data_IF_942306588881
#
_entry.id   IF_942306588881
#
_cell.length_a   1.000
_cell.length_b   1.000
_cell.length_c   1.000
_cell.angle_alpha   90.00
_cell.angle_beta   90.00
_cell.angle_gamma   90.00
#
_symmetry.space_group_name_H-M   'P 1'
#
loop_
_entity.id
_entity.type
_entity.pdbx_description
1 polymer ?
#
# COMPACT_ATOMS: atom_id res chain seq x y z
N UNK A 1 -14.77 4.33 -38.24
CA UNK A 1 -13.30 5.23 -37.86
C UNK A 1 -13.89 5.04 -36.06
N UNK A 2 -15.23 5.60 -35.35
CA UNK A 2 -15.49 5.41 -33.91
C UNK A 2 -15.05 4.25 -33.36
N UNK A 3 -14.97 3.74 -33.92
CA UNK A 3 -14.34 2.19 -33.38
C UNK A 3 -12.81 1.85 -33.43
N UNK A 4 -12.32 2.68 -34.13
CA UNK A 4 -10.94 2.42 -34.12
C UNK A 4 -10.56 3.63 -33.41
N UNK A 5 -10.74 4.79 -32.96
CA UNK A 5 -10.32 5.30 -32.15
C UNK A 5 -10.56 4.95 -30.98
N UNK A 6 -11.57 5.03 -30.71
CA UNK A 6 -11.60 4.13 -28.92
C UNK A 6 -11.01 3.04 -28.36
N UNK A 7 -10.88 2.05 -29.24
CA UNK A 7 -9.47 0.98 -29.67
C UNK A 7 -8.35 1.74 -29.24
N UNK A 8 -7.91 2.46 -30.05
CA UNK A 8 -6.71 3.30 -30.17
C UNK A 8 -6.77 3.78 -28.94
N UNK A 9 -7.58 4.78 -28.34
CA UNK A 9 -7.43 5.09 -26.94
C UNK A 9 -7.47 4.39 -25.69
N UNK A 10 -8.12 3.17 -25.87
CA UNK A 10 -8.30 2.35 -24.69
C UNK A 10 -6.96 1.76 -24.60
N UNK A 11 -5.94 1.11 -25.48
CA UNK A 11 -5.00 0.65 -25.80
C UNK A 11 -3.76 1.77 -25.33
N UNK A 12 -3.55 3.03 -25.52
CA UNK A 12 -3.15 4.18 -25.22
C UNK A 12 -3.04 3.77 -23.95
N UNK A 13 -3.93 3.92 -23.01
CA UNK A 13 -4.38 4.07 -21.56
C UNK A 13 -3.72 2.89 -21.16
N UNK A 14 -3.74 1.81 -21.40
CA UNK A 14 -3.21 0.74 -21.21
C UNK A 14 -2.24 0.83 -20.90
N UNK A 15 -1.42 1.37 -21.83
CA UNK A 15 0.18 0.99 -21.79
C UNK A 15 0.39 2.49 -20.56
N UNK A 16 -0.07 3.54 -20.65
CA UNK A 16 0.46 4.86 -19.68
C UNK A 16 0.28 4.34 -18.35
N UNK A 17 -0.87 3.33 -17.57
CA UNK A 17 -1.31 2.77 -16.62
C UNK A 17 -0.21 1.63 -16.25
N UNK A 18 -0.18 0.72 -17.40
CA UNK A 18 0.95 -0.11 -16.72
C UNK A 18 2.16 0.12 -16.89
N UNK A 19 2.89 1.64 -17.27
CA UNK A 19 3.60 2.05 -17.24
C UNK A 19 4.25 2.41 -15.48
N UNK A 20 3.07 3.01 -15.56
CA UNK A 20 2.82 3.86 -13.84
C UNK A 20 3.14 2.84 -12.60
N UNK A 21 1.85 1.57 -13.32
CA UNK A 21 2.20 0.13 -12.06
C UNK A 21 3.77 -0.13 -11.98
N UNK A 22 4.59 -0.22 -13.12
CA UNK A 22 5.92 -0.68 -13.37
C UNK A 22 6.87 0.32 -12.02
N UNK A 23 6.60 1.55 -12.23
CA UNK A 23 7.54 2.72 -11.40
C UNK A 23 6.75 2.50 -10.43
N UNK A 24 5.85 2.26 -9.70
CA UNK A 24 4.97 2.21 -8.78
C UNK A 24 6.02 0.95 -7.81
N UNK A 25 6.34 -0.12 -8.84
CA UNK A 25 7.02 -1.36 -8.60
C UNK A 25 8.07 -1.15 -8.11
N UNK A 26 8.93 -0.19 -8.60
CA UNK A 26 10.07 0.11 -8.72
C UNK A 26 10.62 0.96 -7.48
N UNK A 27 9.47 1.68 -7.40
CA UNK A 27 9.38 2.92 -5.71
C UNK A 27 9.19 1.81 -4.67
N UNK A 28 8.60 0.96 -4.99
CA UNK A 28 7.97 -0.09 -3.78
C UNK A 28 8.74 -0.65 -3.32
N UNK A 29 10.19 -1.73 -4.23
CA UNK A 29 11.25 -2.10 -3.94
C UNK A 29 12.55 -1.26 -3.21
N UNK A 30 12.44 -0.43 -3.96
CA UNK A 30 13.36 0.80 -3.22
C UNK A 30 13.42 1.42 -2.08
N UNK A 31 11.55 2.07 -1.72
CA UNK A 31 11.40 2.17 -0.65
C UNK A 31 12.23 2.24 0.77
N UNK A 32 12.44 2.65 1.59
CA UNK A 32 13.60 1.93 2.98
C UNK A 32 12.55 2.19 3.85
N UNK A 33 11.25 2.40 3.72
CA UNK A 33 10.22 2.86 4.98
C UNK A 33 9.17 1.76 4.73
N UNK A 34 8.75 1.00 5.56
CA UNK A 34 7.94 -0.41 5.54
C UNK A 34 6.23 1.07 5.34
N UNK A 35 6.23 2.14 5.53
CA UNK A 35 4.77 2.45 5.18
C UNK A 35 4.79 2.58 4.09
N UNK A 36 5.68 3.35 3.60
CA UNK A 36 6.32 3.90 2.15
C UNK A 36 4.94 2.35 1.25
N UNK A 37 5.62 0.88 1.25
CA UNK A 37 5.65 0.05 0.90
C UNK A 37 4.26 -0.08 0.47
N UNK A 38 3.55 -0.18 1.85
CA UNK A 38 2.15 -0.29 1.91
C UNK A 38 1.25 0.61 1.39
N UNK A 39 2.21 1.64 0.96
CA UNK A 39 0.99 2.70 0.52
C UNK A 39 1.13 2.53 -0.98
N UNK A 40 2.54 2.27 -1.45
CA UNK A 40 2.93 1.88 -2.66
C UNK A 40 2.06 1.10 -3.16
N UNK A 41 1.96 -0.33 -2.50
CA UNK A 41 1.36 -2.07 -3.06
C UNK A 41 -0.36 -1.55 -2.88
N UNK A 42 -0.76 -0.40 -2.15
CA UNK A 42 -1.87 0.33 -2.08
C UNK A 42 -2.92 0.48 -3.77
N UNK A 43 -1.48 1.48 -4.21
CA UNK A 43 -1.72 2.51 -5.61
C UNK A 43 -2.03 1.66 -6.58
N UNK A 44 -0.67 0.94 -6.24
CA UNK A 44 -0.72 -0.45 -7.49
C UNK A 44 -1.80 -1.20 -7.41
N UNK A 45 -2.63 -1.31 -6.19
CA UNK A 45 -3.95 -2.29 -6.34
C UNK A 45 -5.00 -1.49 -7.11
N UNK A 46 -5.23 -0.27 -6.87
CA UNK A 46 -5.76 0.45 -7.22
C UNK A 46 -6.17 0.87 -9.15
N UNK A 47 -4.47 1.02 -9.11
CA UNK A 47 -4.18 0.72 -10.79
C UNK A 47 -4.30 -0.30 -11.89
N UNK A 48 -4.31 -1.55 -10.91
CA UNK A 48 -4.59 -2.78 -11.08
C UNK A 48 -6.00 -3.19 -11.70
N UNK A 49 -7.15 -2.60 -10.57
CA UNK A 49 -8.48 -2.77 -10.82
C UNK A 49 -8.70 -1.39 -11.91
N UNK A 50 -8.55 -0.89 -12.04
CA UNK A 50 -8.38 0.33 -13.34
C UNK A 50 -8.10 -0.28 -14.81
N UNK A 51 -6.83 -1.27 -14.53
CA UNK A 51 -5.76 -1.60 -15.68
C UNK A 51 -7.61 -2.88 -16.22
N UNK A 52 -7.50 -3.63 -15.31
CA UNK A 52 -8.51 -5.09 -15.75
C UNK A 52 -9.76 -4.27 -16.23
N UNK A 53 -10.27 -3.26 -15.03
CA UNK A 53 -11.72 -2.21 -15.81
C UNK A 53 -11.44 -1.91 -17.55
N UNK A 54 -10.24 -1.47 -18.06
CA UNK A 54 -9.94 -1.16 -19.17
C UNK A 54 -9.91 -1.90 -19.99
N UNK A 55 -9.45 -3.56 -19.68
CA UNK A 55 -8.85 -4.71 -20.66
C UNK A 55 -10.42 -5.09 -20.56
N UNK A 56 -11.36 -4.81 -19.70
CA UNK A 56 -13.00 -5.86 -20.01
C UNK A 56 -13.73 -4.43 -21.28
N UNK A 57 -12.89 -3.64 -21.25
CA UNK A 57 -13.92 -2.86 -21.84
C UNK A 57 -13.31 -2.80 -23.51
N UNK A 58 -12.04 -2.96 -23.51
CA UNK A 58 -11.31 -3.54 -24.97
C UNK A 58 -11.65 -4.35 -25.07
N UNK A 59 -11.72 -5.62 -24.83
CA UNK A 59 -12.45 -7.12 -24.74
C UNK A 59 -13.45 -7.16 -25.18
N UNK A 60 -14.54 -6.31 -24.37
CA UNK A 60 -16.21 -6.31 -24.72
C UNK A 60 -16.73 -7.41 -24.10
N UNK A 61 -15.51 -7.97 -23.18
CA UNK A 61 -16.43 -9.41 -22.13
C UNK A 61 -16.74 -8.81 -20.87
N UNK A 62 -18.06 -9.45 -20.39
CA UNK A 62 -18.73 -9.47 -18.95
C UNK A 62 -17.87 -10.04 -18.15
N UNK A 63 -17.37 -11.11 -18.13
CA UNK A 63 -16.75 -11.40 -16.83
C UNK A 63 -15.35 -10.69 -16.73
N UNK A 64 -14.84 -10.35 -17.48
CA UNK A 64 -13.75 -9.59 -16.54
C UNK A 64 -14.55 -8.50 -15.79
N UNK A 65 -15.65 -7.80 -16.26
CA UNK A 65 -15.74 -6.79 -14.96
C UNK A 65 -16.42 -7.76 -13.28
N UNK A 66 -16.61 -8.87 -13.69
CA UNK A 66 -16.63 -9.85 -12.34
C UNK A 66 -15.45 -10.04 -11.55
N UNK A 67 -14.47 -10.27 -12.60
CA UNK A 67 -12.84 -10.41 -11.83
C UNK A 67 -12.62 -9.16 -11.37
N UNK A 68 -13.19 -8.15 -11.61
CA UNK A 68 -12.72 -6.50 -11.16
C UNK A 68 -12.76 -6.52 -9.72
N UNK A 69 -14.64 -6.45 -9.58
CA UNK A 69 -15.13 -6.66 -8.50
C UNK A 69 -14.56 -7.52 -7.72
N UNK A 70 -14.54 -8.46 -8.08
CA UNK A 70 -13.76 -9.67 -6.81
C UNK A 70 -12.49 -8.96 -6.51
N UNK A 71 -12.00 -8.72 -7.58
CA UNK A 71 -10.17 -7.92 -7.16
C UNK A 71 -10.79 -6.87 -6.19
N UNK A 72 -11.82 -5.84 -6.43
CA UNK A 72 -11.68 -4.75 -5.80
C UNK A 72 -11.68 -5.20 -4.36
N UNK A 73 -12.97 -6.44 -3.95
CA UNK A 73 -12.79 -7.07 -2.85
C UNK A 73 -11.72 -6.68 -2.21
N UNK A 74 -11.11 -8.06 -2.38
CA UNK A 74 -9.87 -8.43 -1.92
C UNK A 74 -8.90 -7.50 -1.36
N UNK A 75 -8.41 -6.73 -2.84
CA UNK A 75 -7.69 -5.68 -2.54
C UNK A 75 -8.04 -4.53 -1.20
N UNK A 76 -9.44 -4.32 -1.17
CA UNK A 76 -10.20 -3.66 0.12
C UNK A 76 -9.88 -4.30 1.20
N UNK A 77 -10.14 -5.41 1.64
CA UNK A 77 -10.05 -6.19 2.68
C UNK A 77 -8.37 -6.39 2.85
N UNK A 78 -7.74 -6.76 2.02
CA UNK A 78 -6.13 -6.32 2.09
C UNK A 78 -5.59 -5.66 3.06
N UNK A 79 -6.24 -4.18 2.16
CA UNK A 79 -5.89 -2.35 2.71
C UNK A 79 -6.30 -2.56 3.59
N UNK A 80 -7.50 -3.11 4.78
CA UNK A 80 -8.20 -3.01 5.86
C UNK A 80 -7.30 -3.90 6.71
N UNK A 81 -6.98 -5.06 6.53
CA UNK A 81 -6.43 -6.15 7.33
C UNK A 81 -4.89 -5.60 7.45
N UNK A 82 -4.30 -5.07 6.73
CA UNK A 82 -2.42 -4.33 6.71
C UNK A 82 -2.50 -2.86 7.38
N UNK A 83 -3.54 -2.33 7.02
CA UNK A 83 -3.66 -1.13 8.55
C UNK A 83 -3.66 -1.12 9.41
N UNK A 84 -4.37 -2.67 9.58
CA UNK A 84 -5.14 -3.16 11.03
C UNK A 84 -3.59 -3.45 11.64
N UNK A 85 -2.76 -4.04 11.30
CA UNK A 85 -1.52 -5.03 11.02
C UNK A 85 -0.83 -3.65 11.96
N UNK A 86 -0.56 -3.06 10.88
CA UNK A 86 0.27 -2.19 10.34
C UNK A 86 -0.02 -0.95 11.81
N UNK A 87 -1.28 -0.33 12.07
CA UNK A 87 -1.23 0.30 13.59
C UNK A 87 -1.15 0.10 14.60
N UNK A 88 -1.25 -1.66 14.80
CA UNK A 88 -1.28 -2.47 15.51
C UNK A 88 0.07 -2.37 16.57
N UNK A 89 0.89 -2.75 14.82
CA UNK A 89 2.66 -2.90 15.30
C UNK A 89 2.81 -1.45 15.71
N UNK A 90 2.91 -0.51 15.23
CA UNK A 90 3.16 0.91 15.65
C UNK A 90 2.64 1.11 16.59
N UNK A 91 1.65 0.36 17.32
CA UNK A 91 0.81 1.29 18.66
C UNK A 91 2.01 0.26 19.64
N UNK A 92 2.52 -0.50 19.57
CA UNK A 92 3.48 -2.02 20.38
C UNK A 92 4.85 -1.09 19.93
N UNK A 93 5.13 -0.93 18.61
CA UNK A 93 6.41 -0.14 18.87
C UNK A 93 6.66 1.07 19.63
N UNK A 94 5.81 2.39 19.38
CA UNK A 94 5.58 3.30 20.21
C UNK A 94 4.89 2.77 22.20
N UNK A 95 4.78 2.38 22.73
CA UNK A 95 4.22 1.68 23.66
C UNK A 95 5.87 1.39 24.31
N UNK A 96 6.73 0.66 23.54
CA UNK A 96 7.91 -0.04 23.93
C UNK A 96 8.72 0.61 23.77
N UNK A 97 8.88 2.02 22.89
CA UNK A 97 9.75 3.25 23.07
C UNK A 97 9.79 3.59 23.96
N UNK A 98 8.05 4.48 24.39
CA UNK A 98 7.74 5.19 25.53
C UNK A 98 7.82 4.53 27.02
N UNK A 99 7.94 3.11 26.87
CA UNK A 99 8.29 2.16 28.06
C UNK A 99 10.00 2.22 28.08
N UNK A 100 10.55 2.34 27.50
CA UNK A 100 12.37 2.68 27.52
C UNK A 100 12.26 3.80 27.92
N UNK A 101 12.30 4.90 27.05
CA UNK A 101 12.36 6.30 27.67
C UNK A 101 11.86 6.74 29.29
N UNK A 102 10.97 5.89 29.74
CA UNK A 102 10.18 6.25 31.24
C UNK A 102 11.63 5.15 31.74
N UNK A 103 12.04 3.95 31.18
CA UNK A 103 12.69 3.04 31.65
C UNK A 103 13.84 3.76 32.09
N UNK A 104 14.77 4.72 30.88
CA UNK A 104 15.96 5.40 31.39
C UNK A 104 16.10 6.48 32.06
N UNK A 105 15.27 7.49 32.49
CA UNK A 105 15.21 8.07 33.33
C UNK A 105 15.16 7.80 34.87
N UNK A 106 14.27 6.79 35.02
CA UNK A 106 14.50 6.52 36.16
C UNK A 106 15.20 5.82 36.89
N UNK A 107 15.98 4.67 35.82
CA UNK A 107 17.35 3.84 36.25
C UNK A 107 18.61 4.73 36.36
N UNK A 108 18.54 6.16 35.80
CA UNK A 108 19.52 7.14 35.93
C UNK A 108 19.33 7.97 37.00
N UNK A 109 17.77 7.71 37.73
CA UNK A 109 18.00 8.59 38.65
C UNK A 109 18.21 7.74 39.98
N UNK A 110 17.88 6.45 39.64
CA UNK A 110 18.59 5.86 40.77
C UNK A 110 19.72 5.53 41.42
N UNK A 111 20.76 5.44 39.57
CA UNK A 111 21.85 5.29 39.80
C UNK A 111 22.59 6.38 40.27
N UNK A 112 22.46 8.04 40.20
CA UNK A 112 22.63 9.34 40.82
C UNK A 112 22.04 9.36 42.35
N UNK A 113 21.13 8.47 43.00
CA UNK A 113 20.96 8.28 44.51
C UNK A 113 21.75 7.35 45.11
N UNK A 114 22.18 6.36 44.25
CA UNK A 114 22.64 5.29 45.06
C UNK A 114 24.64 5.97 45.16
N UNK A 115 25.11 7.16 44.08
CA UNK A 115 25.74 7.66 44.26
C UNK A 115 26.44 8.70 45.17
N UNK A 116 25.01 8.98 45.50
CA UNK A 116 24.94 10.93 46.53
C UNK A 116 24.59 10.02 48.11
N UNK A 117 24.58 8.65 48.25
CA UNK A 117 24.53 8.18 49.09
C UNK A 117 26.46 7.10 49.74
#
# INVERSE_FOLDING_TARGET
>A
MYEMIYHGFLLACMIVIGGLIILCLIRAVLGPRLADRIVAINMIGTMTIVEIAILALYMRESYLFDVCLIYAMISFLAVVVLTKIYEGAYQERKLKSQSLKKGEPEADRKEQKEEEQ
#
